data_IF_713748605916
#
_entry.id   IF_713748605916
#
_cell.length_a   1.000
_cell.length_b   1.000
_cell.length_c   1.000
_cell.angle_alpha   90.00
_cell.angle_beta   90.00
_cell.angle_gamma   90.00
#
_symmetry.space_group_name_H-M   'P 1'
#
loop_
_entity.id
_entity.type
_entity.pdbx_description
1 polymer ?
#
# COMPACT_ATOMS: atom_id res chain seq x y z
N UNK A 1 -17.64 -32.95 -45.04
CA UNK A 1 -18.12 -31.69 -45.07
C UNK A 1 -17.79 -31.16 -43.94
N UNK A 2 -18.17 -31.76 -42.80
CA UNK A 2 -17.12 -31.30 -41.74
C UNK A 2 -15.93 -30.66 -41.49
N UNK A 3 -15.53 -30.87 -42.22
CA UNK A 3 -13.27 -30.90 -42.06
C UNK A 3 -13.48 -29.40 -42.67
N UNK A 4 -14.14 -29.38 -44.08
CA UNK A 4 -14.07 -28.15 -44.83
C UNK A 4 -14.46 -26.54 -44.08
N UNK A 5 -15.54 -27.55 -43.43
CA UNK A 5 -16.42 -26.16 -42.23
C UNK A 5 -15.42 -25.44 -41.25
N UNK A 6 -14.72 -26.43 -40.84
CA UNK A 6 -13.72 -25.96 -39.75
C UNK A 6 -12.76 -25.53 -40.42
N UNK A 7 -12.38 -25.62 -41.80
CA UNK A 7 -10.81 -24.62 -42.46
C UNK A 7 -11.53 -23.35 -42.37
N UNK A 8 -12.90 -23.07 -43.21
CA UNK A 8 -13.90 -21.59 -43.31
C UNK A 8 -14.05 -21.16 -42.37
N UNK A 9 -13.85 -20.99 -40.62
CA UNK A 9 -13.81 -20.64 -39.84
C UNK A 9 -13.34 -19.45 -39.80
N UNK A 10 -14.04 -18.53 -39.52
CA UNK A 10 -13.04 -16.78 -39.38
C UNK A 10 -11.84 -17.07 -38.55
N UNK A 11 -12.24 -17.71 -37.41
CA UNK A 11 -10.78 -17.57 -36.72
C UNK A 11 -9.46 -18.61 -37.48
N UNK A 12 -9.81 -19.54 -38.14
CA UNK A 12 -9.02 -20.27 -39.15
C UNK A 12 -7.86 -19.55 -40.18
N UNK A 13 -9.35 -18.79 -40.67
CA UNK A 13 -8.89 -18.34 -42.02
C UNK A 13 -7.91 -17.00 -41.88
N UNK A 14 -8.09 -16.05 -40.37
CA UNK A 14 -7.15 -15.38 -39.98
C UNK A 14 -5.98 -15.83 -39.75
N UNK A 15 -6.14 -17.15 -38.97
CA UNK A 15 -4.35 -17.87 -38.41
C UNK A 15 -3.76 -18.05 -39.77
N UNK A 16 -4.19 -18.80 -40.75
CA UNK A 16 -3.81 -19.33 -41.87
C UNK A 16 -3.50 -17.81 -42.49
N UNK A 17 -3.81 -16.98 -42.89
CA UNK A 17 -3.58 -15.49 -43.16
C UNK A 17 -2.33 -15.00 -42.50
N UNK A 18 -2.23 -14.83 -41.06
CA UNK A 18 -0.91 -14.37 -40.40
C UNK A 18 0.06 -15.25 -40.04
N UNK A 19 0.11 -16.54 -40.53
CA UNK A 19 0.83 -17.01 -40.84
C UNK A 19 1.27 -16.84 -42.14
N UNK A 20 0.94 -16.96 -42.83
CA UNK A 20 0.96 -16.76 -44.85
C UNK A 20 2.29 -15.12 -44.09
N UNK A 21 1.54 -14.85 -43.65
CA UNK A 21 2.22 -12.97 -43.80
C UNK A 21 2.92 -13.03 -43.22
N UNK A 22 3.30 -13.50 -42.11
CA UNK A 22 4.61 -13.84 -41.32
C UNK A 22 5.64 -14.38 -42.05
N UNK A 23 5.17 -15.74 -41.87
CA UNK A 23 5.96 -16.16 -42.82
C UNK A 23 6.70 -15.43 -44.34
N UNK A 24 5.62 -15.34 -44.91
CA UNK A 24 6.19 -14.12 -46.35
C UNK A 24 7.37 -13.46 -45.73
N UNK A 25 7.39 -12.91 -44.75
CA UNK A 25 8.60 -12.00 -44.08
C UNK A 25 9.66 -12.06 -44.37
N UNK A 26 10.20 -13.75 -44.36
CA UNK A 26 11.47 -14.16 -43.93
C UNK A 26 11.75 -15.42 -44.87
N UNK A 27 10.55 -15.18 -45.66
CA UNK A 27 10.69 -16.50 -46.73
C UNK A 27 10.13 -15.55 -47.91
N UNK A 28 10.85 -16.18 -49.41
CA UNK A 28 10.79 -15.83 -50.77
C UNK A 28 9.14 -15.76 -50.78
N UNK A 29 8.35 -15.21 -50.96
CA UNK A 29 6.98 -15.17 -50.82
C UNK A 29 6.14 -14.87 -52.29
N UNK A 30 5.05 -14.85 -52.81
CA UNK A 30 4.09 -13.70 -53.83
C UNK A 30 4.15 -12.50 -53.20
N UNK A 31 4.07 -12.10 -52.13
CA UNK A 31 4.21 -11.22 -51.36
C UNK A 31 5.77 -10.45 -51.52
N UNK A 32 6.75 -10.85 -51.17
CA UNK A 32 7.86 -10.06 -51.20
C UNK A 32 8.08 -9.88 -52.58
N UNK A 33 7.68 -10.74 -53.74
CA UNK A 33 8.12 -10.85 -55.10
C UNK A 33 7.91 -9.18 -55.48
N UNK A 34 6.17 -9.09 -55.26
CA UNK A 34 5.53 -8.03 -55.19
C UNK A 34 5.79 -6.42 -54.42
N UNK A 35 7.36 -6.73 -53.72
CA UNK A 35 7.29 -5.49 -53.14
C UNK A 35 6.28 -5.02 -51.82
N UNK A 36 5.23 -5.99 -51.50
CA UNK A 36 4.39 -5.50 -50.64
C UNK A 36 5.17 -4.82 -49.57
N UNK A 37 6.03 -6.02 -48.76
CA UNK A 37 6.77 -5.81 -47.41
C UNK A 37 7.62 -4.26 -47.58
N UNK A 38 8.32 -3.96 -48.95
CA UNK A 38 8.76 -2.72 -49.16
C UNK A 38 7.99 -1.71 -48.58
N UNK A 39 6.34 -1.40 -49.34
CA UNK A 39 5.99 -0.38 -49.03
C UNK A 39 4.94 -0.41 -47.55
N UNK A 40 4.47 -1.53 -46.89
CA UNK A 40 4.83 -2.00 -45.80
C UNK A 40 5.08 -0.74 -44.63
N UNK A 41 6.57 -1.31 -44.75
CA UNK A 41 7.73 -0.13 -44.32
C UNK A 41 7.84 0.76 -44.98
N UNK A 42 7.85 1.07 -46.02
CA UNK A 42 7.60 2.53 -45.95
C UNK A 42 6.29 3.69 -45.67
N UNK A 43 5.83 3.17 -45.50
CA UNK A 43 4.04 3.59 -45.03
C UNK A 43 3.97 3.62 -43.79
N UNK A 44 4.50 2.50 -43.19
CA UNK A 44 4.58 2.60 -41.90
C UNK A 44 5.47 2.90 -40.56
N UNK A 45 6.65 2.70 -41.46
CA UNK A 45 8.08 2.81 -41.02
C UNK A 45 8.53 2.37 -39.93
N UNK A 46 8.70 2.41 -38.39
CA UNK A 46 8.32 1.82 -36.80
C UNK A 46 7.51 1.39 -36.79
N UNK A 47 6.21 1.84 -37.24
CA UNK A 47 5.20 1.47 -36.69
C UNK A 47 4.96 -0.12 -37.47
N UNK A 48 5.82 -0.27 -38.18
CA UNK A 48 5.46 -2.00 -38.63
C UNK A 48 5.76 -2.77 -37.59
N UNK A 49 6.65 -2.76 -36.50
CA UNK A 49 6.78 -3.97 -35.33
C UNK A 49 5.70 -3.26 -34.37
N UNK A 50 5.54 -2.31 -34.33
CA UNK A 50 4.13 -2.21 -33.50
C UNK A 50 2.82 -2.81 -33.97
N UNK A 51 2.63 -2.64 -35.29
CA UNK A 51 1.53 -3.31 -36.31
C UNK A 51 1.96 -5.12 -35.85
N UNK A 52 2.75 -5.62 -35.92
CA UNK A 52 2.98 -7.30 -35.55
C UNK A 52 2.69 -7.40 -35.00
N UNK A 53 2.88 -6.71 -33.54
CA UNK A 53 2.65 -7.08 -31.94
C UNK A 53 0.98 -6.93 -32.02
N UNK A 54 0.59 -6.32 -32.72
CA UNK A 54 -1.00 -6.13 -32.95
C UNK A 54 -1.56 -7.58 -33.18
N UNK A 55 -1.37 -7.66 -34.59
CA UNK A 55 -1.80 -8.82 -35.35
C UNK A 55 -1.34 -10.29 -34.30
N UNK A 56 -0.10 -10.09 -33.78
CA UNK A 56 0.25 -11.51 -33.71
C UNK A 56 -1.05 -11.41 -32.07
N UNK A 57 -0.88 -9.77 -31.18
CA UNK A 57 -1.86 -10.31 -29.85
C UNK A 57 -3.25 -10.49 -30.13
N UNK A 58 -3.74 -10.14 -31.27
CA UNK A 58 -5.14 -10.00 -31.62
C UNK A 58 -5.47 -11.36 -32.23
N UNK A 59 -4.73 -12.35 -32.66
CA UNK A 59 -4.75 -13.36 -33.20
C UNK A 59 -4.96 -14.31 -31.87
N UNK A 60 -3.70 -14.17 -30.65
CA UNK A 60 -4.24 -14.87 -29.37
C UNK A 60 -5.51 -14.00 -28.96
N UNK A 61 -6.28 -12.94 -29.41
CA UNK A 61 -7.39 -12.65 -28.92
C UNK A 61 -8.64 -13.57 -28.82
N UNK A 62 -8.30 -14.35 -30.43
CA UNK A 62 -9.63 -15.09 -30.97
C UNK A 62 -9.27 -16.69 -30.19
N UNK A 63 -8.48 -17.29 -30.03
CA UNK A 63 -8.32 -18.15 -28.91
C UNK A 63 -8.86 -17.98 -27.58
N UNK A 64 -8.86 -17.00 -26.66
CA UNK A 64 -9.53 -16.69 -25.08
C UNK A 64 -10.74 -17.50 -25.05
N UNK A 65 -11.42 -18.16 -24.35
CA UNK A 65 -12.27 -18.28 -23.98
C UNK A 65 -13.13 -17.48 -23.11
N UNK A 66 -12.50 -17.04 -22.54
CA UNK A 66 -12.95 -15.76 -21.71
C UNK A 66 -13.34 -14.52 -22.04
N UNK A 67 -14.85 -13.86 -22.16
CA UNK A 67 -15.08 -12.44 -22.64
C UNK A 67 -14.05 -11.54 -22.59
N UNK A 68 -14.51 -11.32 -21.28
CA UNK A 68 -14.13 -10.32 -20.13
C UNK A 68 -12.45 -9.88 -20.80
N UNK A 69 -11.57 -10.77 -20.18
CA UNK A 69 -10.23 -11.21 -21.13
C UNK A 69 -10.27 -10.91 -22.48
N UNK A 70 -11.02 -11.04 -22.94
CA UNK A 70 -10.67 -11.04 -24.99
C UNK A 70 -10.80 -9.83 -24.55
N UNK A 71 -12.01 -8.99 -24.28
CA UNK A 71 -11.89 -7.75 -24.30
C UNK A 71 -10.81 -6.44 -23.64
N UNK A 72 -10.38 -6.52 -22.19
CA UNK A 72 -9.33 -6.11 -21.91
C UNK A 72 -7.86 -6.53 -22.79
N UNK A 73 -7.83 -7.36 -23.43
CA UNK A 73 -6.85 -7.70 -24.44
C UNK A 73 -6.51 -6.88 -25.57
N UNK A 74 -8.22 -7.14 -26.28
CA UNK A 74 -8.36 -6.08 -27.67
C UNK A 74 -7.79 -4.39 -27.27
N UNK A 75 -8.13 -3.68 -25.99
CA UNK A 75 -8.67 -2.71 -25.69
C UNK A 75 -7.55 -2.39 -25.21
N UNK A 76 -5.97 -2.87 -24.37
CA UNK A 76 -4.63 -2.80 -24.14
C UNK A 76 -3.77 -2.46 -25.61
N UNK A 77 -4.29 -3.71 -26.70
CA UNK A 77 -3.42 -3.56 -28.02
C UNK A 77 -4.15 -2.22 -28.91
N UNK A 78 -5.08 -1.65 -28.47
CA UNK A 78 -5.08 -0.43 -29.52
C UNK A 78 -4.82 0.61 -28.61
N UNK A 79 -4.83 0.32 -27.03
CA UNK A 79 -4.14 1.95 -26.30
C UNK A 79 -2.52 1.90 -27.05
N UNK A 80 -1.94 0.69 -26.85
CA UNK A 80 -0.67 0.44 -27.38
C UNK A 80 -0.20 1.19 -28.33
N UNK A 81 -0.73 1.30 -29.51
CA UNK A 81 -0.58 1.65 -30.64
C UNK A 81 -1.11 3.04 -30.79
N UNK A 82 -2.04 3.57 -30.04
CA UNK A 82 -2.51 4.65 -29.53
C UNK A 82 -1.42 5.49 -29.13
N UNK A 83 -0.95 4.94 -28.03
CA UNK A 83 0.55 5.05 -27.51
C UNK A 83 1.64 5.71 -27.89
N UNK A 84 2.15 4.42 -28.83
CA UNK A 84 3.39 4.45 -29.91
C UNK A 84 3.00 5.86 -30.93
N UNK A 85 2.04 6.14 -31.37
CA UNK A 85 1.84 7.13 -32.11
C UNK A 85 2.59 8.73 -31.43
N UNK A 86 1.09 8.50 -30.10
CA UNK A 86 1.46 9.77 -29.69
C UNK A 86 2.80 9.82 -28.96
N UNK A 87 3.82 8.85 -28.67
CA UNK A 87 5.08 9.30 -28.14
C UNK A 87 5.84 9.67 -29.61
N UNK A 88 5.97 8.92 -31.02
CA UNK A 88 6.42 9.56 -32.32
C UNK A 88 6.02 10.72 -32.82
N UNK A 89 4.66 11.33 -32.39
CA UNK A 89 4.97 12.73 -32.36
C UNK A 89 5.13 13.51 -31.16
N UNK A 90 5.59 13.25 -30.37
CA UNK A 90 6.30 13.85 -28.93
C UNK A 90 7.45 14.18 -29.60
N UNK A 91 8.06 13.38 -30.16
CA UNK A 91 9.35 13.14 -29.99
C UNK A 91 9.93 13.59 -31.19
N UNK A 92 8.77 13.91 -32.69
CA UNK A 92 8.92 14.79 -33.68
C UNK A 92 8.99 16.22 -33.78
N UNK A 93 8.02 16.34 -32.54
CA UNK A 93 7.70 18.15 -31.66
C UNK A 93 8.97 18.97 -31.14
N UNK A 94 9.57 17.38 -30.11
CA UNK A 94 10.90 17.62 -29.61
C UNK A 94 12.00 18.30 -30.69
N UNK A 95 12.36 17.25 -31.37
CA UNK A 95 13.01 17.87 -32.37
C UNK A 95 13.36 18.75 -33.44
N UNK A 96 11.87 19.39 -33.40
CA UNK A 96 11.60 20.61 -34.17
C UNK A 96 11.62 21.03 -33.45
N UNK A 97 12.17 21.53 -31.79
CA UNK A 97 12.18 22.80 -31.34
C UNK A 97 13.95 23.76 -32.14
N UNK A 98 14.23 23.07 -32.05
CA UNK A 98 16.07 23.83 -32.39
C UNK A 98 15.29 25.07 -33.47
N UNK A 99 14.43 24.67 -34.18
CA UNK A 99 14.26 25.07 -35.74
C UNK A 99 12.89 26.44 -35.59
N UNK A 100 12.68 26.95 -34.82
CA UNK A 100 11.21 27.64 -34.56
C UNK A 100 11.48 28.77 -34.72
N UNK A 101 12.71 29.53 -35.37
CA UNK A 101 12.83 30.74 -36.09
C UNK A 101 12.60 30.86 -37.66
N UNK A 102 12.48 29.23 -38.27
CA UNK A 102 12.57 29.20 -39.80
C UNK A 102 11.41 29.42 -40.48
N UNK A 103 11.42 29.51 -41.79
CA UNK A 103 10.32 29.63 -42.55
C UNK A 103 8.98 28.62 -42.92
N UNK A 104 8.15 28.28 -43.09
CA UNK A 104 6.99 27.67 -42.94
C UNK A 104 7.46 26.46 -43.80
N UNK A 105 8.03 26.78 -45.29
CA UNK A 105 8.10 26.01 -46.04
C UNK A 105 9.58 24.87 -45.94
N UNK A 106 10.46 25.69 -45.16
CA UNK A 106 11.42 24.66 -44.31
C UNK A 106 11.37 23.93 -43.33
N UNK A 107 10.50 24.34 -42.29
CA UNK A 107 9.66 23.42 -41.45
C UNK A 107 9.44 22.04 -41.43
N UNK A 108 8.40 22.41 -42.93
CA UNK A 108 7.82 21.16 -43.50
C UNK A 108 8.95 20.31 -44.26
N UNK A 109 9.93 21.06 -44.84
CA UNK A 109 11.02 20.09 -46.04
C UNK A 109 12.00 19.33 -44.64
N UNK A 110 11.92 19.73 -43.51
CA UNK A 110 12.54 19.87 -42.38
C UNK A 110 11.95 18.57 -41.42
N UNK A 111 10.53 18.59 -41.49
CA UNK A 111 9.44 17.78 -40.92
C UNK A 111 9.84 16.27 -41.72
N UNK A 112 10.03 16.37 -42.47
CA UNK A 112 10.24 15.24 -43.98
C UNK A 112 11.53 14.81 -43.73
N UNK A 113 12.39 15.49 -43.80
CA UNK A 113 14.09 14.81 -43.46
C UNK A 113 14.07 14.37 -42.25
N UNK A 114 13.97 15.12 -41.04
CA UNK A 114 13.73 14.23 -39.43
C UNK A 114 12.50 13.00 -39.51
N UNK A 115 11.63 13.10 -39.99
CA UNK A 115 10.46 11.96 -39.98
C UNK A 115 10.88 10.87 -40.44
N UNK A 116 11.38 11.10 -42.15
CA UNK A 116 11.83 10.17 -43.02
C UNK A 116 13.41 9.10 -42.44
N UNK A 117 14.18 10.23 -42.68
CA UNK A 117 15.77 9.54 -43.17
C UNK A 117 15.87 9.72 -41.25
N UNK A 118 15.89 10.14 -40.08
CA UNK A 118 16.61 10.06 -38.69
C UNK A 118 15.10 9.05 -37.67
N UNK A 119 14.07 9.45 -38.28
CA UNK A 119 13.35 8.92 -37.26
C UNK A 119 12.71 7.11 -37.82
N UNK A 120 12.98 7.33 -39.22
CA UNK A 120 11.98 6.33 -39.98
C UNK A 120 10.83 5.93 -40.04
N UNK A 121 10.00 7.42 -39.77
CA UNK A 121 7.96 7.11 -39.48
C UNK A 121 7.84 7.16 -41.09
N UNK A 122 6.96 5.86 -40.67
CA UNK A 122 6.28 5.60 -42.10
C UNK A 122 5.30 7.29 -42.67
N UNK A 123 5.56 7.06 -44.09
CA UNK A 123 4.63 8.14 -44.79
C UNK A 123 3.11 8.48 -44.11
N UNK A 124 2.63 7.72 -43.50
CA UNK A 124 1.29 8.08 -43.16
C UNK A 124 1.10 8.98 -42.02
N UNK A 125 2.25 8.38 -41.19
CA UNK A 125 1.77 9.41 -39.72
C UNK A 125 2.79 10.74 -40.40
N UNK A 126 3.87 10.90 -40.62
CA UNK A 126 4.14 11.94 -41.12
C UNK A 126 3.40 12.86 -41.98
N UNK A 127 2.48 12.28 -42.87
CA UNK A 127 1.61 13.07 -43.63
C UNK A 127 0.33 13.51 -42.74
N UNK A 128 -0.11 12.60 -41.41
CA UNK A 128 -1.10 13.24 -40.59
C UNK A 128 -0.46 14.34 -39.19
N UNK A 129 0.86 14.17 -39.04
CA UNK A 129 1.51 15.08 -38.21
C UNK A 129 1.49 16.23 -38.94
N UNK A 130 1.89 16.36 -40.35
CA UNK A 130 1.99 17.87 -40.69
C UNK A 130 0.48 18.47 -40.79
N UNK A 131 -0.63 17.70 -41.21
CA UNK A 131 -1.92 18.71 -41.27
C UNK A 131 -2.42 18.59 -40.19
N UNK A 132 -1.71 18.36 -39.06
CA UNK A 132 -2.59 18.31 -37.49
C UNK A 132 -1.16 19.68 -36.78
N UNK A 133 -0.14 19.32 -37.15
CA UNK A 133 0.63 20.37 -36.47
C UNK A 133 0.52 22.27 -36.42
N UNK A 134 0.43 21.96 -38.29
CA UNK A 134 0.39 23.58 -38.63
C UNK A 134 -1.41 24.46 -38.66
N UNK A 135 -2.26 23.35 -38.11
CA UNK A 135 -3.29 23.48 -37.48
C UNK A 135 -3.56 24.08 -36.13
N UNK A 136 -2.54 23.30 -35.42
CA UNK A 136 -2.60 23.43 -33.72
C UNK A 136 -1.86 24.09 -33.32
N UNK A 137 -2.01 25.15 -32.21
CA UNK A 137 -0.88 25.32 -31.26
C UNK A 137 -0.22 24.56 -30.40
N UNK A 138 1.21 25.10 -30.75
CA UNK A 138 1.98 23.86 -30.04
C UNK A 138 1.48 23.04 -28.75
N UNK A 139 1.63 24.06 -27.66
CA UNK A 139 1.29 23.92 -26.31
C UNK A 139 -0.04 22.91 -26.29
N UNK A 140 -0.84 23.25 -27.06
CA UNK A 140 -2.27 22.86 -27.19
C UNK A 140 -2.10 20.73 -27.61
N UNK A 141 -1.39 21.23 -28.25
CA UNK A 141 -0.93 19.21 -28.85
C UNK A 141 -0.37 18.73 -28.25
N UNK A 142 0.55 19.54 -27.97
CA UNK A 142 1.76 18.83 -26.72
C UNK A 142 0.91 18.46 -25.41
N UNK A 143 0.44 18.94 -24.84
CA UNK A 143 -1.11 18.65 -23.55
C UNK A 143 -1.95 17.61 -23.44
N UNK A 144 -2.66 17.92 -25.53
CA UNK A 144 -3.31 16.49 -25.70
C UNK A 144 -2.64 15.11 -25.92
N UNK A 145 -0.99 15.20 -26.49
CA UNK A 145 -0.12 14.11 -26.72
C UNK A 145 -0.21 13.52 -25.44
N UNK A 146 0.37 14.29 -24.24
CA UNK A 146 0.89 13.76 -22.93
C UNK A 146 -0.69 13.44 -22.19
N UNK A 147 -1.48 14.32 -22.43
CA UNK A 147 -2.81 13.18 -21.90
C UNK A 147 -3.05 11.95 -22.56
N UNK A 148 -3.19 11.93 -23.79
CA UNK A 148 -3.72 10.40 -24.51
C UNK A 148 -2.38 9.52 -23.56
N UNK A 149 -1.10 9.69 -23.67
CA UNK A 149 -0.31 9.26 -23.10
C UNK A 149 -0.05 8.26 -22.02
N UNK A 150 -0.56 9.38 -20.87
CA UNK A 150 -1.02 9.10 -19.48
C UNK A 150 -2.23 8.27 -19.53
N UNK A 151 -3.36 8.47 -20.28
CA UNK A 151 -4.72 7.41 -20.28
C UNK A 151 -4.27 6.11 -20.84
N UNK A 152 -3.46 5.99 -21.99
CA UNK A 152 -3.04 4.86 -22.47
C UNK A 152 -2.29 4.03 -21.61
N UNK A 153 -1.38 4.61 -20.60
CA UNK A 153 -0.29 3.98 -19.58
C UNK A 153 -1.13 3.14 -18.60
N UNK A 154 -2.22 3.71 -17.75
CA UNK A 154 -3.38 3.43 -17.47
C UNK A 154 -3.81 2.55 -17.13
N UNK A 155 -4.07 2.43 -18.30
CA UNK A 155 -5.29 1.09 -19.06
C UNK A 155 -4.48 -0.31 -19.56
N UNK A 156 -3.28 -0.35 -20.28
CA UNK A 156 -2.14 -0.60 -20.30
C UNK A 156 -1.75 -1.43 -19.09
N UNK A 157 -1.20 -0.48 -17.72
CA UNK A 157 -0.47 -1.13 -16.72
C UNK A 157 -1.96 -1.41 -15.81
N UNK A 158 -3.19 -1.22 -16.07
CA UNK A 158 -4.18 -1.34 -15.23
C UNK A 158 -4.07 -2.52 -13.98
N UNK A 159 -3.58 -3.82 -14.30
CA UNK A 159 -3.36 -4.63 -13.44
C UNK A 159 -2.21 -4.73 -12.55
N UNK A 160 -0.75 -4.27 -12.82
CA UNK A 160 -0.26 -4.08 -12.26
C UNK A 160 -0.37 -2.46 -11.06
N UNK A 161 -0.85 -1.63 -11.62
CA UNK A 161 -1.83 -0.35 -10.77
C UNK A 161 -3.03 -0.90 -9.67
N UNK A 162 -3.77 -2.02 -10.00
CA UNK A 162 -4.13 -2.46 -8.87
C UNK A 162 -3.41 -3.74 -8.14
N UNK A 163 -2.39 -3.98 -7.80
CA UNK A 163 -1.52 -4.42 -7.53
C UNK A 163 -0.68 -4.13 -6.19
N UNK A 164 -0.63 -2.55 -7.00
CA UNK A 164 0.20 -1.20 -6.27
C UNK A 164 -1.16 -1.11 -5.14
N UNK A 165 -1.91 -0.38 -5.42
CA UNK A 165 -2.69 -0.04 -4.71
C UNK A 165 -3.04 -0.80 -3.36
N UNK A 166 -3.21 -2.08 -3.50
CA UNK A 166 -3.34 -2.92 -2.79
C UNK A 166 -2.24 -3.03 -1.57
N UNK A 167 -1.15 -3.39 -2.25
CA UNK A 167 -0.09 -3.26 -1.24
C UNK A 167 0.07 -1.52 -0.46
N UNK A 168 -0.40 -0.84 -1.20
CA UNK A 168 -0.16 0.58 -0.05
C UNK A 168 -1.09 0.29 0.87
N UNK A 169 -2.38 -0.05 0.37
CA UNK A 169 -3.63 -0.49 1.26
C UNK A 169 -3.12 -1.01 2.32
N UNK A 170 -2.78 -2.26 2.47
CA UNK A 170 -2.35 -2.87 3.39
C UNK A 170 -1.07 -2.71 4.05
N UNK A 171 -0.20 -1.94 3.79
CA UNK A 171 0.72 -1.15 4.31
C UNK A 171 0.26 -0.30 5.13
N UNK A 172 -0.59 1.09 4.91
CA UNK A 172 -1.46 1.63 5.73
C UNK A 172 -2.15 1.13 7.24
N UNK A 173 -3.18 -0.17 6.94
CA UNK A 173 -3.55 -0.74 7.30
C UNK A 173 -3.00 -1.62 8.31
N UNK A 174 -1.66 -2.20 8.13
CA UNK A 174 -0.63 -2.62 9.04
C UNK A 174 -0.26 -1.64 10.22
N UNK A 175 0.18 -0.21 9.49
CA UNK A 175 0.40 0.75 10.46
C UNK A 175 -0.53 1.28 11.49
N UNK A 176 -2.00 1.16 10.61
CA UNK A 176 -3.11 1.94 11.92
C UNK A 176 -3.16 0.80 13.08
N UNK A 177 -2.85 -0.39 12.63
CA UNK A 177 -3.04 -1.12 13.90
C UNK A 177 -2.37 -1.21 14.98
N UNK A 178 -0.80 -1.53 14.56
CA UNK A 178 0.24 -1.28 15.04
C UNK A 178 0.33 0.37 15.77
N UNK A 179 -0.24 1.06 15.23
CA UNK A 179 -0.58 2.52 16.12
C UNK A 179 -1.16 2.15 17.10
N UNK A 180 -2.43 1.97 17.03
CA UNK A 180 -3.44 1.02 17.61
C UNK A 180 -3.07 -0.37 18.77
N UNK A 181 -2.32 -0.92 18.60
CA UNK A 181 -1.61 -1.85 19.37
C UNK A 181 -0.78 -1.23 20.04
N UNK A 182 0.26 -0.35 20.23
CA UNK A 182 1.63 0.58 20.61
C UNK A 182 0.51 1.60 21.98
N UNK A 183 -0.33 2.02 21.14
CA UNK A 183 -1.67 2.88 22.20
C UNK A 183 -1.97 2.22 23.12
N UNK A 184 -2.43 0.33 23.39
CA UNK A 184 -2.98 -0.04 24.20
C UNK A 184 -1.67 -0.42 25.12
N UNK A 185 -1.03 -0.99 24.77
CA UNK A 185 0.40 -1.47 25.52
C UNK A 185 0.92 -0.32 26.29
N UNK A 186 1.03 1.34 25.99
CA UNK A 186 1.13 2.34 26.61
C UNK A 186 0.41 2.46 27.81
N UNK A 187 -1.49 2.42 27.86
CA UNK A 187 -2.14 2.42 28.78
C UNK A 187 -2.19 1.16 29.67
N UNK A 188 -2.00 0.35 29.13
CA UNK A 188 -1.48 -1.16 30.06
C UNK A 188 -0.33 -0.86 31.10
N UNK A 189 0.65 -0.64 30.38
CA UNK A 189 2.03 -0.49 31.11
C UNK A 189 1.49 1.09 32.54
N UNK A 190 1.34 1.87 32.11
CA UNK A 190 0.86 2.92 32.89
C UNK A 190 -0.43 2.56 33.70
N UNK A 191 -1.08 1.62 33.68
CA UNK A 191 -1.90 0.91 34.80
C UNK A 191 -1.05 -0.09 35.79
N UNK A 192 0.09 -0.51 34.95
CA UNK A 192 0.50 -1.38 36.29
C UNK A 192 1.37 -0.55 36.75
N UNK A 193 2.72 0.20 36.31
CA UNK A 193 2.90 1.60 37.32
C UNK A 193 2.41 1.96 38.18
N UNK A 194 0.71 2.34 38.09
CA UNK A 194 0.03 2.86 38.83
C UNK A 194 -0.48 1.58 40.10
N UNK A 195 -0.11 0.70 39.52
CA UNK A 195 -0.59 -0.47 41.03
C UNK A 195 0.80 -0.49 41.55
N UNK A 196 1.46 -0.51 41.18
CA UNK A 196 3.14 -0.47 42.13
C UNK A 196 3.53 0.55 42.94
N UNK A 197 2.58 1.88 42.21
CA UNK A 197 3.07 3.02 42.83
C UNK A 197 2.05 2.68 44.49
N UNK A 198 0.98 2.21 44.25
CA UNK A 198 -0.30 1.87 45.23
C UNK A 198 -0.19 1.19 46.27
N UNK A 199 0.77 0.02 45.86
CA UNK A 199 1.27 -1.03 46.04
C UNK A 199 2.37 -1.14 47.22
N UNK A 200 3.54 -0.17 47.01
CA UNK A 200 4.64 0.78 47.43
C UNK A 200 4.46 1.82 48.70
N UNK A 201 3.48 2.35 48.51
CA UNK A 201 2.57 3.21 49.11
C UNK A 201 1.82 2.38 51.01
N UNK A 202 1.09 1.46 49.99
CA UNK A 202 0.65 0.70 51.16
C UNK A 202 1.43 0.31 52.04
N UNK A 203 2.70 -0.38 51.52
CA UNK A 203 3.62 -1.14 51.88
C UNK A 203 4.54 -0.07 53.13
N UNK A 204 4.58 1.11 52.65
CA UNK A 204 5.41 1.93 53.40
C UNK A 204 4.55 2.99 54.29
N UNK A 205 3.08 2.74 54.02
CA UNK A 205 1.69 2.78 55.58
C UNK A 205 1.67 1.81 56.51
N UNK A 206 2.17 0.73 55.86
CA UNK A 206 2.25 -0.64 56.60
C UNK A 206 3.53 -0.92 57.78
N UNK A 207 5.12 -0.29 57.23
CA UNK A 207 5.55 -0.29 57.91
C UNK A 207 5.48 0.80 58.85
N UNK A 208 4.93 2.08 59.28
CA UNK A 208 4.81 3.58 59.26
C UNK A 208 4.21 3.08 60.71
N UNK A 209 2.94 2.18 60.88
CA UNK A 209 2.17 1.95 61.31
C UNK A 209 2.65 1.05 62.68
N UNK A 210 3.56 -0.30 61.92
CA UNK A 210 4.19 -0.97 63.05
C UNK A 210 5.09 -0.23 63.41
N UNK A 211 6.19 0.48 62.99
CA UNK A 211 6.99 1.74 63.84
C UNK A 211 6.19 2.15 65.60
N UNK A 212 5.21 3.04 64.75
CA UNK A 212 4.50 3.63 65.85
C UNK A 212 3.18 2.69 66.88
N UNK A 213 3.36 1.66 66.45
CA UNK A 213 2.95 0.07 67.36
C UNK A 213 3.94 0.16 68.49
N UNK A 214 5.36 -0.42 67.70
CA UNK A 214 6.30 -0.39 68.30
C UNK A 214 6.91 0.53 69.47
N UNK A 215 6.73 1.70 69.17
CA UNK A 215 7.40 2.92 69.87
C UNK A 215 6.77 3.06 70.66
N UNK A 216 5.12 2.95 70.57
CA UNK A 216 4.06 2.84 71.66
C UNK A 216 4.06 1.96 73.18
N UNK A 217 4.76 0.71 72.11
CA UNK A 217 4.99 -0.46 73.50
C UNK A 217 6.49 0.11 74.06
N UNK A 218 7.38 0.05 73.69
CA UNK A 218 8.51 1.09 74.14
C UNK A 218 7.94 1.73 75.49
N UNK A 219 6.99 3.01 75.01
CA UNK A 219 6.97 4.02 75.80
C UNK A 219 6.28 3.65 77.07
N UNK A 220 4.54 2.43 76.36
CA UNK A 220 4.31 1.65 77.50
C UNK A 220 4.96 1.47 78.67
N UNK A 221 6.04 0.11 78.25
CA UNK A 221 7.38 -0.40 78.61
C UNK A 221 8.09 0.61 79.87
N UNK A 222 8.41 2.07 79.52
CA UNK A 222 8.85 2.96 79.60
C UNK A 222 8.07 3.37 81.36
N UNK A 223 6.78 3.62 81.01
CA UNK A 223 5.99 3.85 81.56
C UNK A 223 5.41 2.74 83.01
N UNK A 224 5.74 1.58 82.70
CA UNK A 224 5.39 0.62 83.67
C UNK A 224 6.71 0.55 84.45
N UNK A 225 7.79 0.93 83.85
CA UNK A 225 9.25 1.09 84.20
C UNK A 225 9.66 1.93 85.06
N UNK A 226 8.88 2.75 84.71
CA UNK A 226 9.48 4.29 86.18
C UNK A 226 8.21 4.07 87.12
N UNK A 227 6.66 3.23 87.16
CA UNK A 227 5.70 3.10 87.97
C UNK A 227 6.57 2.18 88.95
N UNK A 228 7.31 1.12 88.87
CA UNK A 228 8.37 0.21 89.24
C UNK A 228 9.21 0.64 90.05
N UNK A 229 9.82 2.12 89.45
CA UNK A 229 10.38 2.61 90.53
C UNK A 229 10.65 3.46 91.37
N UNK A 230 9.10 3.87 91.19
CA UNK A 230 8.47 4.75 92.12
C UNK A 230 7.71 4.30 93.42
N UNK A 231 7.47 2.65 92.90
CA UNK A 231 6.90 1.43 93.61
C UNK A 231 7.95 1.35 94.92
N UNK A 232 9.09 1.07 94.28
CA UNK A 232 10.35 0.12 95.46
C UNK A 232 11.36 1.31 96.30
N UNK A 233 10.25 3.05 96.15
CA UNK A 233 10.57 4.02 96.43
C UNK A 233 9.77 4.36 97.90
N UNK A 234 8.15 3.57 97.72
CA UNK A 234 7.42 4.00 98.82
C UNK A 234 7.18 2.60 99.74
N UNK A 235 7.52 1.55 99.61
CA UNK A 235 7.95 0.54 100.50
C UNK A 235 8.27 0.34 101.48
N UNK A 236 9.71 1.41 102.24
CA UNK A 236 10.43 1.58 102.98
C UNK A 236 9.65 2.48 104.08
N UNK A 237 7.97 2.70 103.93
CA UNK A 237 7.47 3.80 104.90
C UNK A 237 5.69 3.06 105.40
N UNK A 238 5.20 1.85 105.66
CA UNK A 238 4.58 1.47 106.47
C UNK A 238 3.94 0.16 106.35
N UNK A 239 4.16 -0.37 107.51
CA UNK A 239 3.64 -1.42 108.27
C UNK A 239 2.40 -1.17 108.84
N UNK A 240 1.29 -1.90 108.55
CA UNK A 240 0.68 -2.00 109.95
C UNK A 240 -1.36 -2.44 109.45
N UNK A 241 -1.56 -4.02 109.61
CA UNK A 241 -2.94 -3.38 109.90
C UNK A 241 -4.61 -3.94 109.19
N UNK A 242 -4.35 -5.43 108.92
CA UNK A 242 -5.72 -6.36 109.60
C UNK A 242 -7.44 -5.83 109.25
N UNK A 243 -7.80 -6.24 107.89
CA UNK A 243 -9.19 -6.86 108.37
C UNK A 243 -9.59 -8.02 107.39
N UNK A 244 -9.86 -8.63 108.01
CA UNK A 244 -11.09 -9.51 106.78
C UNK A 244 -12.23 -9.94 107.22
N UNK A 245 -13.04 -9.68 105.68
CA UNK A 245 -14.63 -10.04 105.46
C UNK A 245 -14.47 -10.80 104.26
N UNK A 246 -15.32 -12.19 104.66
CA UNK A 246 -15.84 -13.11 103.45
C UNK A 246 -17.37 -12.30 103.34
N UNK A 247 -17.89 -12.38 102.06
CA UNK A 247 -19.50 -12.54 102.20
C UNK A 247 -19.56 -12.91 100.63
N UNK A 248 -19.90 -14.18 100.04
CA UNK A 248 -21.05 -14.67 99.51
C UNK A 248 -21.39 -14.44 98.07
N UNK A 249 -21.02 -15.40 97.24
CA UNK A 249 -22.12 -16.29 96.34
C UNK A 249 -23.27 -15.26 95.86
N UNK A 250 -23.86 -15.14 94.37
CA UNK A 250 -23.99 -16.28 93.42
C UNK A 250 -23.87 -15.68 92.05
N UNK A 251 -23.21 -16.77 91.14
CA UNK A 251 -23.71 -17.56 89.90
C UNK A 251 -24.89 -17.24 89.50
N UNK A 252 -24.91 -16.67 88.13
CA UNK A 252 -25.83 -17.35 86.89
C UNK A 252 -25.26 -16.20 85.82
N UNK A 253 -25.62 -16.19 84.59
CA UNK A 253 -24.86 -17.43 83.87
C UNK A 253 -25.06 -17.45 82.21
N UNK A 254 -24.68 -18.19 80.73
CA UNK A 254 -24.62 -18.30 80.06
C UNK A 254 -25.20 -17.09 78.88
N UNK A 255 -24.70 -17.15 77.64
CA UNK A 255 -24.33 -18.26 76.34
C UNK A 255 -24.09 -17.72 75.02
N UNK A 256 -23.25 -18.04 74.53
CA UNK A 256 -23.29 -17.71 72.90
C UNK A 256 -24.52 -18.43 72.76
N UNK A 257 -24.39 -18.36 71.32
CA UNK A 257 -24.60 -19.25 70.23
C UNK A 257 -24.15 -18.63 68.39
N UNK A 258 -22.80 -19.36 68.09
CA UNK A 258 -23.06 -19.49 66.86
C UNK A 258 -23.93 -20.57 66.52
N UNK A 259 -24.29 -20.40 65.08
CA UNK A 259 -24.36 -21.15 63.59
C UNK A 259 -25.44 -20.69 62.68
N UNK A 260 -24.75 -21.16 62.00
CA UNK A 260 -25.56 -21.37 60.35
C UNK A 260 -26.03 -20.33 59.82
#
# INVERSE_FOLDING_TARGET
>A
MNKIRLLFNERNIYIVLLLYFFSGYFYPSFLQKNNIYSYITEYFGIYENLLWIFFIGYGFSMFMKNPTKKIVLKVRLYFMIISGISVGYLYLIDSLKNFEETSLDKIQEYIIQIGILNINLGYLEIYTFLKIYFNVKKDVFIGVLIAIIFISTIIITGKAIKGLLLLVINYFKSIYFGFKERKRIKEEKLRIEKQEKLEKEIYDEICNIQKMYQEKEEQNQEQIDKEEENVEKDDEKNDIGIEISEEKRDIESTWFPTGN
#
